data_IF_268285269044
#
_entry.id   IF_268285269044
#
_cell.length_a   1.000
_cell.length_b   1.000
_cell.length_c   1.000
_cell.angle_alpha   90.00
_cell.angle_beta   90.00
_cell.angle_gamma   90.00
#
_symmetry.space_group_name_H-M   'P 1'
#
loop_
_entity.id
_entity.type
_entity.pdbx_description
1 polymer ?
#
# COMPACT_ATOMS: atom_id res chain seq x y z
N UNK A 1 27.04 -34.07 17.60
CA UNK A 1 26.05 -33.12 17.97
C UNK A 1 25.48 -32.55 16.23
N UNK A 2 24.19 -32.47 15.89
CA UNK A 2 23.55 -32.88 14.48
C UNK A 2 22.98 -31.05 14.79
N UNK A 3 23.31 -30.84 13.63
CA UNK A 3 22.83 -29.37 13.20
C UNK A 3 21.20 -28.98 13.39
N UNK A 4 20.45 -27.79 13.32
CA UNK A 4 18.97 -27.83 13.99
C UNK A 4 18.41 -27.30 12.58
N UNK A 5 17.58 -27.93 11.54
CA UNK A 5 17.32 -27.11 10.63
C UNK A 5 15.77 -26.33 10.88
N UNK A 6 15.61 -24.98 10.51
CA UNK A 6 14.63 -24.69 11.04
C UNK A 6 13.01 -25.43 9.86
N UNK A 7 12.16 -24.70 10.97
CA UNK A 7 10.78 -26.09 10.29
C UNK A 7 9.81 -25.11 9.77
N UNK A 8 10.12 -25.75 8.48
CA UNK A 8 8.70 -24.59 7.60
C UNK A 8 7.45 -24.76 8.26
N UNK A 9 6.40 -23.52 8.32
CA UNK A 9 5.62 -23.44 8.91
C UNK A 9 4.66 -23.72 7.89
N UNK A 10 4.04 -24.30 7.43
CA UNK A 10 2.49 -24.79 6.73
C UNK A 10 1.55 -24.99 6.95
N UNK A 11 0.28 -24.25 6.41
CA UNK A 11 -0.68 -25.26 6.52
C UNK A 11 -2.03 -23.72 6.45
N UNK A 12 -2.09 -23.70 4.70
CA UNK A 12 -3.19 -23.42 4.62
C UNK A 12 -4.58 -23.64 4.82
N UNK A 13 -5.44 -23.31 5.54
CA UNK A 13 -6.78 -23.55 6.29
C UNK A 13 -7.55 -24.12 4.72
N UNK A 14 -8.04 -25.20 4.96
CA UNK A 14 -9.09 -25.74 3.76
C UNK A 14 -10.60 -25.10 4.39
N UNK A 15 -11.45 -24.94 3.26
CA UNK A 15 -12.90 -24.82 3.96
C UNK A 15 -13.42 -26.34 3.84
N UNK A 16 -14.22 -26.12 5.70
CA UNK A 16 -14.76 -26.63 6.00
C UNK A 16 -15.81 -26.98 5.32
N UNK A 17 -16.78 -28.60 4.33
CA UNK A 17 -17.70 -28.66 4.15
C UNK A 17 -18.62 -28.83 5.33
N UNK A 18 -20.17 -28.47 5.25
CA UNK A 18 -20.97 -28.75 5.91
C UNK A 18 -22.08 -29.69 5.02
N UNK A 19 -21.94 -30.69 5.59
CA UNK A 19 -23.15 -32.23 5.70
C UNK A 19 -24.42 -31.70 6.03
N UNK A 20 -25.23 -31.85 5.31
CA UNK A 20 -26.90 -32.05 5.49
C UNK A 20 -27.19 -33.07 4.79
N UNK A 21 -27.72 -33.80 5.35
CA UNK A 21 -28.17 -35.37 4.87
C UNK A 21 -29.19 -35.63 4.22
N UNK A 22 -29.16 -36.65 3.23
CA UNK A 22 -29.98 -37.59 2.77
C UNK A 22 -31.28 -36.74 1.84
N UNK A 23 -31.26 -37.03 0.66
CA UNK A 23 -31.69 -38.55 0.15
C UNK A 23 -31.81 -38.46 -1.39
N UNK A 24 -31.21 -40.07 -1.72
CA UNK A 24 -30.98 -39.92 -3.31
C UNK A 24 -32.94 -40.67 -3.83
N UNK A 25 -32.76 -39.68 -4.61
CA UNK A 25 -33.67 -40.10 -5.80
C UNK A 25 -33.38 -40.42 -7.38
N UNK A 26 -33.58 -41.39 -7.78
CA UNK A 26 -32.76 -41.74 -9.37
C UNK A 26 -33.37 -40.57 -10.25
N UNK A 27 -31.92 -40.32 -11.49
CA UNK A 27 -32.10 -39.48 -12.05
C UNK A 27 -32.39 -40.88 -13.16
N UNK A 28 -33.59 -41.36 -13.64
CA UNK A 28 -34.14 -41.48 -14.73
C UNK A 28 -34.63 -40.82 -16.02
N UNK A 29 -33.93 -40.59 -16.93
CA UNK A 29 -34.61 -39.78 -18.21
C UNK A 29 -36.06 -39.86 -18.59
N UNK A 30 -36.38 -38.65 -18.89
CA UNK A 30 -37.11 -38.98 -19.82
C UNK A 30 -37.70 -37.07 -19.83
N UNK A 31 -37.60 -36.70 -21.13
CA UNK A 31 -37.72 -35.11 -21.12
C UNK A 31 -39.95 -35.13 -21.46
N UNK A 32 -40.10 -34.68 -20.42
CA UNK A 32 -41.72 -33.89 -20.79
C UNK A 32 -42.67 -34.20 -19.70
N UNK A 33 -42.80 -32.23 -18.97
CA UNK A 33 -43.71 -32.33 -18.59
C UNK A 33 -43.31 -30.68 -17.74
N UNK A 34 -44.48 -29.58 -18.00
CA UNK A 34 -44.12 -28.47 -17.72
C UNK A 34 -44.33 -27.63 -16.36
N UNK A 35 -43.74 -27.02 -15.99
CA UNK A 35 -43.66 -25.64 -14.86
C UNK A 35 -43.29 -26.26 -13.49
N UNK A 36 -42.41 -25.32 -13.35
CA UNK A 36 -42.20 -24.29 -12.02
C UNK A 36 -41.23 -23.31 -12.38
N UNK A 37 -41.40 -21.99 -13.33
CA UNK A 37 -41.10 -20.41 -12.97
C UNK A 37 -39.19 -20.77 -13.52
N UNK A 38 -39.32 -20.54 -14.27
CA UNK A 38 -38.16 -19.84 -15.55
C UNK A 38 -37.96 -19.03 -15.41
N UNK A 39 -37.58 -18.23 -14.23
CA UNK A 39 -37.32 -16.91 -13.60
C UNK A 39 -36.42 -16.41 -14.96
N UNK A 40 -36.52 -15.86 -16.09
CA UNK A 40 -35.68 -15.00 -16.95
C UNK A 40 -35.02 -14.20 -15.70
N UNK A 41 -33.24 -14.66 -16.19
CA UNK A 41 -32.51 -13.65 -15.29
C UNK A 41 -32.13 -12.35 -16.43
N UNK A 42 -33.15 -11.70 -16.17
CA UNK A 42 -32.83 -10.73 -17.89
C UNK A 42 -31.93 -9.68 -17.29
N UNK A 43 -30.86 -10.39 -17.09
CA UNK A 43 -30.32 -9.02 -16.89
C UNK A 43 -28.82 -8.89 -16.76
N UNK A 44 -28.19 -10.17 -16.69
CA UNK A 44 -26.89 -10.69 -16.99
C UNK A 44 -26.50 -11.32 -18.68
N UNK A 45 -27.66 -11.65 -19.26
CA UNK A 45 -27.18 -12.19 -20.62
C UNK A 45 -27.40 -11.35 -21.55
N UNK A 46 -27.50 -9.97 -21.56
CA UNK A 46 -27.72 -9.05 -22.56
C UNK A 46 -26.39 -8.06 -22.02
N UNK A 47 -25.43 -8.37 -20.66
CA UNK A 47 -24.67 -7.50 -20.22
C UNK A 47 -23.22 -7.62 -21.12
N UNK A 48 -22.06 -6.53 -21.63
CA UNK A 48 -21.37 -6.56 -22.41
C UNK A 48 -20.57 -7.37 -22.04
N UNK A 49 -20.27 -7.83 -20.74
CA UNK A 49 -19.20 -8.83 -20.42
C UNK A 49 -19.61 -10.49 -20.83
N UNK A 50 -20.48 -10.22 -21.36
CA UNK A 50 -21.58 -11.80 -21.64
C UNK A 50 -21.70 -11.71 -23.16
N UNK A 51 -21.92 -11.13 -23.70
CA UNK A 51 -21.89 -11.05 -25.04
C UNK A 51 -21.24 -10.86 -26.00
N UNK A 52 -19.97 -10.74 -25.44
CA UNK A 52 -18.87 -10.32 -26.20
C UNK A 52 -18.91 -8.95 -27.48
N UNK A 53 -19.73 -8.45 -27.13
CA UNK A 53 -19.44 -6.80 -27.35
C UNK A 53 -18.75 -6.19 -26.93
N UNK A 54 -17.55 -5.90 -27.54
CA UNK A 54 -16.35 -5.04 -27.10
C UNK A 54 -16.82 -3.92 -25.97
N UNK A 55 -16.59 -3.90 -24.70
CA UNK A 55 -16.69 -3.47 -23.42
C UNK A 55 -15.66 -2.17 -24.21
N UNK A 56 -16.23 -1.09 -24.50
CA UNK A 56 -15.05 0.28 -24.58
C UNK A 56 -14.20 0.42 -23.36
N UNK A 57 -12.90 -0.26 -23.83
CA UNK A 57 -12.08 -0.47 -23.14
C UNK A 57 -11.78 1.26 -22.02
N UNK A 58 -11.78 0.90 -20.54
CA UNK A 58 -12.13 1.99 -19.91
C UNK A 58 -10.50 3.09 -19.52
N UNK A 59 -10.72 3.65 -20.16
CA UNK A 59 -10.02 4.74 -19.78
C UNK A 59 -9.37 5.39 -19.16
N UNK A 60 -8.96 5.12 -18.17
CA UNK A 60 -8.38 6.22 -16.66
C UNK A 60 -8.59 7.78 -16.94
N UNK A 61 -9.75 8.58 -16.66
CA UNK A 61 -9.42 9.66 -16.90
C UNK A 61 -8.09 10.15 -16.03
N UNK A 62 -7.26 10.84 -16.98
CA UNK A 62 -5.86 10.98 -16.57
C UNK A 62 -5.89 13.09 -16.42
N UNK A 63 -6.31 13.57 -15.73
CA UNK A 63 -6.04 14.88 -15.79
C UNK A 63 -4.98 15.57 -16.13
N UNK A 64 -4.74 16.65 -17.18
CA UNK A 64 -3.30 17.20 -17.32
C UNK A 64 -2.57 17.55 -15.86
N UNK A 65 -1.58 17.05 -15.74
CA UNK A 65 -0.76 17.18 -14.44
C UNK A 65 -0.60 18.75 -14.35
N UNK A 66 -1.03 19.82 -13.56
CA UNK A 66 -0.57 20.88 -13.78
C UNK A 66 1.22 20.83 -13.84
N UNK A 67 1.42 22.26 -14.47
CA UNK A 67 2.74 22.47 -14.49
C UNK A 67 3.26 22.49 -13.14
N UNK A 68 4.74 22.12 -12.95
CA UNK A 68 5.83 21.80 -12.04
C UNK A 68 5.54 23.16 -11.71
N UNK A 69 5.62 23.67 -10.23
CA UNK A 69 5.96 24.82 -9.57
C UNK A 69 6.74 25.00 -9.05
N UNK A 70 7.69 25.60 -10.02
CA UNK A 70 9.48 26.08 -9.82
C UNK A 70 9.48 26.34 -8.32
N UNK A 71 10.17 25.78 -7.56
CA UNK A 71 10.42 26.00 -5.76
C UNK A 71 11.02 27.56 -6.70
N UNK A 72 11.56 27.63 -4.75
CA UNK A 72 12.21 29.08 -4.89
C UNK A 72 12.06 29.18 -3.83
N UNK A 73 10.77 29.06 -2.56
CA UNK A 73 11.12 30.20 -1.49
C UNK A 73 11.98 28.53 -0.52
N UNK A 74 13.04 29.33 -0.14
CA UNK A 74 13.86 28.73 1.10
C UNK A 74 13.46 28.00 2.25
N UNK A 75 13.58 26.31 2.41
CA UNK A 75 13.00 26.01 3.80
C UNK A 75 13.68 26.83 4.71
N UNK A 76 12.81 27.56 5.90
CA UNK A 76 13.79 27.72 7.35
C UNK A 76 12.70 27.68 8.55
N UNK A 77 13.45 27.08 9.35
CA UNK A 77 13.02 26.24 9.88
C UNK A 77 12.60 27.59 11.47
N UNK A 78 11.57 27.71 11.47
CA UNK A 78 11.14 28.52 13.08
C UNK A 78 11.20 27.85 14.13
N UNK A 79 12.34 28.03 14.83
CA UNK A 79 12.34 27.23 16.18
C UNK A 79 13.30 27.94 17.57
N UNK A 80 13.11 28.45 18.56
CA UNK A 80 13.66 28.87 19.61
C UNK A 80 15.34 27.58 20.09
N UNK A 81 15.40 26.81 19.50
CA UNK A 81 15.81 25.39 20.01
C UNK A 81 16.68 25.46 18.84
N UNK A 82 18.20 25.03 19.40
CA UNK A 82 19.39 25.19 18.63
C UNK A 82 20.00 23.42 19.23
N UNK A 83 20.30 22.75 17.75
CA UNK A 83 20.83 21.75 18.21
C UNK A 83 21.98 21.48 18.95
N UNK A 84 21.86 20.21 20.36
CA UNK A 84 22.29 19.80 20.84
C UNK A 84 22.75 18.07 21.18
N UNK A 85 23.47 18.27 21.91
CA UNK A 85 24.17 16.67 21.87
C UNK A 85 24.82 16.04 20.71
N UNK A 86 24.56 14.89 20.42
CA UNK A 86 24.69 14.24 19.07
C UNK A 86 24.43 15.13 17.74
N UNK A 87 23.27 15.52 18.13
CA UNK A 87 22.33 16.35 17.05
C UNK A 87 23.28 17.12 16.18
N UNK A 88 24.04 18.09 16.12
CA UNK A 88 24.78 18.43 15.25
C UNK A 88 25.76 17.52 14.28
N UNK A 89 26.53 16.52 14.80
CA UNK A 89 27.31 15.37 14.12
C UNK A 89 26.06 14.79 12.92
N UNK A 90 25.08 14.38 13.92
CA UNK A 90 24.20 13.20 12.86
C UNK A 90 23.82 14.31 11.85
N UNK A 91 23.36 15.49 11.97
CA UNK A 91 22.96 16.64 10.67
C UNK A 91 24.12 16.59 9.85
N UNK A 92 24.83 16.84 10.42
CA UNK A 92 26.37 17.29 9.16
C UNK A 92 26.53 15.86 8.85
N UNK A 93 26.24 14.38 9.02
CA UNK A 93 26.39 13.36 8.27
C UNK A 93 25.48 13.06 7.50
N UNK A 94 24.19 13.30 7.83
CA UNK A 94 22.91 12.91 6.45
C UNK A 94 23.45 14.07 5.84
N UNK A 95 23.49 15.54 6.11
CA UNK A 95 23.21 16.70 5.04
C UNK A 95 24.64 16.01 3.81
N UNK A 96 26.50 15.66 4.37
CA UNK A 96 27.18 15.14 3.40
C UNK A 96 26.79 14.02 2.77
N UNK A 97 26.24 13.16 3.45
CA UNK A 97 25.44 11.46 2.47
C UNK A 97 24.46 11.99 1.45
N UNK A 98 23.62 12.89 1.84
CA UNK A 98 22.35 13.35 0.99
C UNK A 98 23.58 14.16 -0.31
N UNK A 99 24.44 15.08 -0.20
CA UNK A 99 25.27 15.80 -0.94
C UNK A 99 25.92 14.93 -1.88
N UNK A 100 26.61 14.25 -1.20
CA UNK A 100 27.08 12.63 -1.92
C UNK A 100 26.21 11.93 -2.94
N UNK A 101 24.92 12.06 -2.95
CA UNK A 101 24.13 11.41 -3.59
C UNK A 101 23.48 9.29 -2.92
N UNK A 102 24.15 9.63 -1.63
CA UNK A 102 23.93 8.50 -0.86
C UNK A 102 21.95 8.41 -0.73
N UNK A 103 21.51 7.10 -1.32
CA UNK A 103 20.26 6.69 -1.62
C UNK A 103 19.53 6.37 -0.40
N UNK A 104 19.94 5.55 0.45
CA UNK A 104 19.74 4.80 1.63
C UNK A 104 20.64 5.54 2.77
N UNK A 105 19.94 6.12 4.18
CA UNK A 105 20.19 6.18 5.20
C UNK A 105 19.29 6.60 6.39
N UNK A 106 20.21 6.16 7.41
CA UNK A 106 19.33 5.29 8.75
C UNK A 106 19.91 6.42 9.67
N UNK A 107 18.69 7.16 10.26
CA UNK A 107 19.19 7.64 11.08
C UNK A 107 18.74 6.87 12.86
N UNK A 108 19.83 6.71 13.64
CA UNK A 108 19.71 5.71 14.88
C UNK A 108 19.60 6.93 15.71
N UNK A 109 18.76 6.90 16.60
CA UNK A 109 17.70 7.64 17.35
C UNK A 109 17.32 6.97 18.61
N UNK A 110 17.49 7.35 19.99
CA UNK A 110 16.93 6.70 20.93
C UNK A 110 15.12 8.22 21.16
N UNK A 111 14.66 7.48 21.51
CA UNK A 111 12.95 8.03 21.95
C UNK A 111 13.80 9.38 22.73
N UNK A 112 12.85 10.31 22.28
CA UNK A 112 13.08 11.86 22.90
C UNK A 112 14.27 12.59 22.11
N UNK A 113 14.90 11.79 21.46
CA UNK A 113 16.53 13.00 21.21
C UNK A 113 16.11 14.05 20.94
N UNK A 114 15.26 14.43 20.48
CA UNK A 114 14.75 15.33 18.90
C UNK A 114 14.99 14.89 17.35
N UNK A 115 14.66 13.46 17.15
CA UNK A 115 14.54 12.64 15.56
C UNK A 115 13.99 13.62 14.72
N UNK A 116 12.56 14.57 14.87
CA UNK A 116 11.80 15.08 14.27
C UNK A 116 12.64 16.62 14.07
N UNK A 117 13.29 17.03 14.85
CA UNK A 117 14.22 18.44 14.53
C UNK A 117 15.31 18.19 14.13
N UNK A 118 16.21 17.26 14.34
CA UNK A 118 17.40 16.67 13.35
C UNK A 118 17.16 16.95 11.66
N UNK A 119 15.77 15.88 11.60
CA UNK A 119 15.51 16.25 9.95
C UNK A 119 14.86 16.95 9.16
N UNK A 120 14.61 17.98 10.26
CA UNK A 120 13.80 19.26 10.15
C UNK A 120 15.25 20.23 9.12
N UNK A 121 15.99 20.19 10.24
CA UNK A 121 17.74 21.05 9.85
C UNK A 121 18.25 20.19 8.74
N UNK A 122 18.06 18.89 8.15
CA UNK A 122 18.81 17.86 7.30
C UNK A 122 17.32 18.31 6.06
N UNK A 123 16.56 18.43 6.30
CA UNK A 123 15.75 19.69 5.24
C UNK A 123 15.99 20.63 4.53
N UNK A 124 16.24 21.76 5.75
CA UNK A 124 16.73 22.68 5.57
C UNK A 124 18.01 23.06 5.38
N UNK A 125 18.58 22.46 5.55
CA UNK A 125 20.61 22.41 4.82
C UNK A 125 20.08 22.01 3.53
N UNK A 126 19.90 20.69 3.33
CA UNK A 126 19.94 20.46 1.62
C UNK A 126 18.80 20.78 0.92
N UNK A 127 18.16 22.29 1.11
CA UNK A 127 16.86 22.72 0.46
C UNK A 127 16.05 21.94 -0.50
N UNK A 128 15.40 20.69 -0.20
CA UNK A 128 15.07 19.85 -1.41
C UNK A 128 13.75 19.69 -1.25
N UNK A 129 12.50 19.76 -1.91
CA UNK A 129 11.35 19.05 -1.41
C UNK A 129 11.32 17.40 -1.33
N UNK A 130 10.87 17.40 0.13
CA UNK A 130 10.55 16.10 1.17
C UNK A 130 9.75 15.60 0.82
N UNK A 131 9.50 14.07 1.13
CA UNK A 131 8.08 13.32 1.39
C UNK A 131 8.71 12.64 2.52
N UNK A 132 7.67 13.04 3.78
CA UNK A 132 7.69 12.18 4.98
C UNK A 132 6.40 11.27 5.55
N UNK A 133 6.66 9.83 5.36
CA UNK A 133 5.97 8.70 5.76
C UNK A 133 5.51 8.72 6.63
N UNK A 134 4.39 8.61 7.51
CA UNK A 134 4.18 8.17 8.63
C UNK A 134 3.33 6.73 8.97
N UNK A 135 3.34 5.53 9.44
CA UNK A 135 2.86 4.16 9.43
C UNK A 135 1.64 4.28 9.92
N UNK A 136 1.18 5.30 10.25
CA UNK A 136 -0.45 6.18 10.72
C UNK A 136 -1.38 7.22 10.79
N UNK A 137 -2.21 7.62 10.67
CA UNK A 137 -2.77 8.82 10.30
C UNK A 137 -2.47 9.96 11.64
N UNK A 138 -2.18 9.13 13.13
CA UNK A 138 -2.11 9.54 14.61
C UNK A 138 -0.55 10.06 14.45
N UNK A 139 0.59 9.87 14.06
CA UNK A 139 1.76 10.14 13.60
C UNK A 139 2.18 10.94 12.19
N UNK A 140 1.16 11.37 11.27
CA UNK A 140 0.66 11.79 10.37
C UNK A 140 0.68 13.68 10.76
#
# INVERSE_FOLDING_TARGET
MPLRVPKTFGSRAEPRAVTGEASGMPVSGDRRTPGFGEAPQPLIQNHPLVTGEAIAAFTPHRPSRPDKTEGGVPLDIQSELEPKGDQPAAIAELVAQVNAKERDQVLLGVTGSGKTFTMAKVIEATQRPALVLAPNKTLA
#
